data_IF_762954835598
#
_entry.id   IF_762954835598
#
_cell.length_a   1.000
_cell.length_b   1.000
_cell.length_c   1.000
_cell.angle_alpha   90.00
_cell.angle_beta   90.00
_cell.angle_gamma   90.00
#
_symmetry.space_group_name_H-M   'P 1'
#
loop_
_entity.id
_entity.type
_entity.pdbx_description
1 polymer ?
#
# COMPACT_ATOMS: atom_id res chain seq x y z
N UNK A 1 -16.19 9.35 -5.09
CA UNK A 1 -14.86 8.70 -5.32
C UNK A 1 -14.40 7.37 -4.87
N UNK A 2 -14.43 5.61 -5.12
CA UNK A 2 -13.88 4.44 -4.70
C UNK A 2 -12.04 4.34 -4.42
N UNK A 3 -11.40 4.97 -3.76
CA UNK A 3 -9.60 4.88 -3.59
C UNK A 3 -9.61 3.06 -3.57
N UNK A 4 -8.21 2.82 -4.02
CA UNK A 4 -7.69 1.91 -3.98
C UNK A 4 -8.01 1.17 -2.51
N UNK A 5 -7.94 1.98 -1.82
CA UNK A 5 -7.75 1.44 -0.05
C UNK A 5 -9.11 1.37 -0.15
N UNK A 6 -10.34 1.78 0.00
CA UNK A 6 -11.13 1.31 0.08
C UNK A 6 -12.25 -0.07 -0.77
N UNK A 7 -11.31 -0.28 -1.75
CA UNK A 7 -11.96 -0.76 -3.21
C UNK A 7 -12.17 -2.43 -2.19
N UNK A 8 -11.33 -2.75 -1.67
CA UNK A 8 -11.10 -4.11 -1.23
C UNK A 8 -12.30 -4.66 -0.18
N UNK A 9 -13.10 -3.31 0.91
CA UNK A 9 -13.75 -3.17 1.40
C UNK A 9 -15.05 -3.51 1.22
N UNK A 10 -15.42 -2.88 -0.04
CA UNK A 10 -16.11 -2.66 -0.99
C UNK A 10 -16.66 -3.79 -1.40
N UNK A 11 -15.72 -4.55 -2.37
CA UNK A 11 -15.98 -6.40 -2.85
C UNK A 11 -15.99 -7.07 -1.96
N UNK A 12 -15.97 -7.47 -0.94
CA UNK A 12 -15.89 -8.11 0.02
C UNK A 12 -16.83 -8.30 1.54
N UNK A 13 -17.85 -7.02 0.71
CA UNK A 13 -19.06 -6.62 2.17
C UNK A 13 -19.55 -7.80 2.15
N UNK A 14 -19.37 -8.38 3.41
CA UNK A 14 -21.33 -9.33 3.72
C UNK A 14 -22.30 -9.18 3.45
N UNK A 15 -23.01 -9.67 3.20
CA UNK A 15 -24.89 -9.04 3.37
C UNK A 15 -25.36 -9.08 4.51
N UNK A 16 -24.62 -8.87 5.87
CA UNK A 16 -25.24 -7.90 7.12
C UNK A 16 -24.26 -7.15 6.90
N UNK A 17 -23.49 -6.94 6.70
CA UNK A 17 -22.29 -5.65 7.25
C UNK A 17 -23.48 -4.18 6.62
N UNK A 18 -23.65 -3.21 7.57
CA UNK A 18 -24.45 -2.20 6.71
C UNK A 18 -23.77 -1.78 5.42
N UNK A 19 -24.49 -1.67 4.32
CA UNK A 19 -24.08 -0.67 3.20
C UNK A 19 -23.83 0.81 3.60
N UNK A 20 -25.30 1.53 4.65
CA UNK A 20 -25.18 2.87 4.68
C UNK A 20 -23.80 3.01 5.57
N UNK A 21 -23.15 2.15 6.83
CA UNK A 21 -21.98 2.67 7.45
C UNK A 21 -20.75 2.47 7.00
N UNK A 22 -20.72 1.79 5.74
CA UNK A 22 -19.83 1.52 5.22
C UNK A 22 -19.43 2.56 3.91
N UNK A 23 -20.26 3.02 3.26
CA UNK A 23 -20.57 4.46 2.39
C UNK A 23 -20.47 5.56 3.68
N UNK A 24 -21.39 5.97 5.04
CA UNK A 24 -20.41 6.96 5.47
C UNK A 24 -18.67 6.96 5.56
N UNK A 25 -18.58 5.73 6.25
CA UNK A 25 -17.27 5.81 6.69
C UNK A 25 -16.35 6.22 5.29
N UNK A 26 -16.46 6.15 3.92
CA UNK A 26 -15.66 6.47 2.78
C UNK A 26 -16.01 7.46 2.49
N UNK A 27 -17.00 8.44 2.92
CA UNK A 27 -17.03 9.77 2.67
C UNK A 27 -16.38 10.81 3.69
N UNK A 28 -17.33 10.43 5.01
CA UNK A 28 -16.41 11.08 6.00
C UNK A 28 -15.40 10.25 6.73
N UNK A 29 -14.50 9.90 6.55
CA UNK A 29 -13.43 8.97 7.70
C UNK A 29 -12.81 9.29 8.94
N UNK A 30 -13.27 8.31 9.70
CA UNK A 30 -12.93 8.77 10.92
C UNK A 30 -11.38 9.12 11.34
N UNK A 31 -11.08 9.96 11.89
CA UNK A 31 -9.80 10.30 12.43
C UNK A 31 -9.34 9.75 12.98
N UNK A 32 -8.05 8.70 12.84
CA UNK A 32 -7.74 7.28 13.33
C UNK A 32 -6.14 8.08 13.19
N UNK A 33 -5.43 7.50 14.08
CA UNK A 33 -4.14 8.50 14.49
C UNK A 33 -3.89 7.47 16.01
N UNK A 34 -2.99 6.45 15.27
CA UNK A 34 -1.88 5.08 15.84
C UNK A 34 -0.86 4.94 15.57
N UNK A 35 0.02 4.76 16.75
CA UNK A 35 1.44 4.80 16.80
C UNK A 35 1.62 3.77 15.80
N UNK A 36 1.20 2.55 14.79
CA UNK A 36 1.32 2.54 13.38
C UNK A 36 1.10 3.13 12.22
N UNK A 37 0.13 4.12 12.11
CA UNK A 37 0.07 4.94 11.18
C UNK A 37 1.34 5.90 11.06
N UNK A 38 1.52 6.56 12.21
CA UNK A 38 2.62 7.86 12.63
C UNK A 38 3.75 6.80 12.14
N UNK A 39 4.71 5.42 12.29
CA UNK A 39 5.75 4.98 12.08
C UNK A 39 5.45 4.66 10.70
N UNK A 40 3.88 4.36 9.58
CA UNK A 40 4.40 4.65 8.48
C UNK A 40 4.30 5.63 7.88
N UNK A 41 4.07 6.35 8.10
CA UNK A 41 3.82 7.74 8.01
C UNK A 41 5.65 8.34 7.83
N UNK A 42 6.37 8.41 9.03
CA UNK A 42 7.74 8.89 9.28
C UNK A 42 8.35 7.71 8.38
N UNK A 43 8.63 6.63 8.25
CA UNK A 43 9.60 5.85 7.42
C UNK A 43 8.88 5.87 6.04
N UNK A 44 8.00 6.32 5.79
CA UNK A 44 7.67 6.08 4.11
C UNK A 44 8.39 6.44 3.24
N UNK A 45 9.53 7.70 3.05
CA UNK A 45 10.12 8.43 2.36
C UNK A 45 11.69 8.02 2.45
N UNK A 46 11.88 7.18 4.15
CA UNK A 46 13.39 6.82 3.79
C UNK A 46 13.31 5.42 2.91
N UNK A 47 11.77 4.42 3.07
CA UNK A 47 11.87 2.95 2.34
C UNK A 47 11.94 3.17 0.91
N UNK A 48 11.34 4.54 0.60
CA UNK A 48 11.42 4.80 -0.66
C UNK A 48 12.89 5.14 -1.71
N UNK A 49 13.21 5.83 -0.60
CA UNK A 49 14.84 6.46 -0.84
C UNK A 49 15.28 4.86 -1.42
N UNK A 50 15.73 4.15 -0.76
CA UNK A 50 16.53 2.46 0.05
C UNK A 50 15.66 2.14 -1.30
N UNK A 51 14.90 2.07 -1.35
CA UNK A 51 13.69 0.81 -2.49
C UNK A 51 14.66 1.55 -4.26
N UNK A 52 14.61 3.20 -4.08
CA UNK A 52 15.16 3.50 -5.46
C UNK A 52 16.80 3.00 -5.53
N UNK A 53 17.48 3.61 -4.55
CA UNK A 53 18.76 3.22 -4.26
C UNK A 53 18.59 1.02 -5.09
N UNK A 54 18.13 0.52 -4.48
CA UNK A 54 18.07 -0.71 -4.42
C UNK A 54 17.80 -0.91 -6.04
N UNK A 55 16.68 -0.57 -6.61
CA UNK A 55 16.32 -1.01 -8.08
C UNK A 55 17.39 -0.04 -8.84
N UNK A 56 18.55 0.77 -8.32
CA UNK A 56 19.23 1.91 -9.28
C UNK A 56 18.24 2.91 -10.45
N UNK A 57 17.09 2.94 -9.64
CA UNK A 57 16.17 3.60 -10.59
C UNK A 57 15.40 4.62 -9.70
N UNK A 58 15.31 5.79 -10.65
CA UNK A 58 14.33 6.95 -9.65
C UNK A 58 13.17 6.68 -9.56
N UNK A 59 12.25 6.69 -8.46
CA UNK A 59 11.03 6.87 -8.10
C UNK A 59 10.35 7.88 -7.94
N UNK A 60 9.17 8.50 -8.62
CA UNK A 60 8.80 9.81 -8.86
C UNK A 60 7.78 9.79 -8.22
N UNK A 61 7.27 11.20 -7.11
CA UNK A 61 6.13 11.74 -7.14
C UNK A 61 5.31 11.42 -7.53
N UNK A 62 4.12 10.70 -7.15
CA UNK A 62 2.97 11.07 -8.45
C UNK A 62 1.58 11.73 -7.37
N UNK A 63 0.21 11.84 -8.33
CA UNK A 63 -0.89 13.06 -7.76
C UNK A 63 -2.07 11.64 -7.76
N UNK A 64 -3.32 11.80 -8.08
CA UNK A 64 -4.10 11.02 -7.57
C UNK A 64 -4.21 10.68 -9.25
N UNK A 65 -4.66 9.25 -9.55
CA UNK A 65 -4.81 8.23 -10.88
C UNK A 65 -6.40 7.94 -10.78
N UNK A 66 -6.92 8.32 -12.05
CA UNK A 66 -8.68 8.31 -12.37
C UNK A 66 -8.82 7.25 -13.57
N UNK A 67 -9.74 6.12 -12.93
CA UNK A 67 -9.76 5.14 -13.88
C UNK A 67 -10.48 5.75 -15.51
N UNK A 68 -10.05 5.94 -16.93
CA UNK A 68 -10.62 6.66 -17.67
C UNK A 68 -12.11 6.21 -17.90
N UNK A 69 -12.40 4.65 -17.72
CA UNK A 69 -13.42 4.06 -18.14
C UNK A 69 -14.65 3.90 -16.98
N UNK A 70 -14.06 3.73 -15.81
CA UNK A 70 -14.59 3.99 -14.43
C UNK A 70 -14.31 5.36 -13.66
N UNK A 71 -14.61 6.47 -13.94
CA UNK A 71 -13.85 7.79 -13.10
C UNK A 71 -14.56 7.90 -11.56
N UNK A 72 -15.29 7.11 -11.35
CA UNK A 72 -15.28 6.76 -9.78
C UNK A 72 -14.40 6.45 -9.09
N UNK A 73 -13.42 5.21 -9.67
CA UNK A 73 -12.64 4.72 -9.40
C UNK A 73 -10.78 5.74 -9.40
N UNK A 74 -10.33 5.31 -8.58
CA UNK A 74 -8.91 6.05 -8.08
C UNK A 74 -8.01 5.26 -6.67
N UNK A 75 -6.70 6.02 -6.94
CA UNK A 75 -5.42 6.04 -6.50
C UNK A 75 -4.51 6.37 -6.94
N UNK A 76 -3.93 6.68 -5.45
CA UNK A 76 -2.96 7.53 -4.96
C UNK A 76 -1.42 6.71 -5.03
N UNK A 77 -0.49 6.34 -5.44
CA UNK A 77 0.51 5.29 -5.43
C UNK A 77 1.53 5.96 -4.95
N UNK A 78 2.15 5.12 -4.19
CA UNK A 78 3.49 5.87 -3.46
C UNK A 78 4.44 6.70 -4.30
N UNK A 79 4.32 6.13 -5.25
CA UNK A 79 5.39 6.27 -6.23
C UNK A 79 5.15 5.49 -8.22
N UNK A 80 5.87 6.17 -9.10
CA UNK A 80 5.96 6.20 -10.14
C UNK A 80 7.51 5.16 -10.76
N UNK A 81 7.58 4.52 -11.39
CA UNK A 81 8.81 3.77 -11.92
C UNK A 81 9.02 3.22 -13.40
N UNK A 82 10.13 3.81 -13.57
CA UNK A 82 9.57 4.14 -15.32
C UNK A 82 8.56 4.42 -16.13
N UNK A 83 8.11 3.69 -17.07
CA UNK A 83 7.07 4.04 -18.10
C UNK A 83 6.04 3.69 -17.34
N UNK A 84 5.72 2.50 -16.76
CA UNK A 84 4.39 2.05 -16.24
C UNK A 84 4.18 1.07 -15.16
N UNK A 85 5.19 1.50 -14.05
CA UNK A 85 5.76 0.67 -13.17
C UNK A 85 4.93 2.12 -11.48
N UNK A 86 4.50 1.55 -11.21
CA UNK A 86 4.02 1.87 -9.74
C UNK A 86 4.30 1.17 -8.28
N UNK A 87 4.56 2.03 -7.42
CA UNK A 87 5.44 1.74 -6.04
C UNK A 87 4.13 1.93 -5.24
N UNK A 88 3.90 0.74 -4.12
CA UNK A 88 3.35 0.91 -2.92
C UNK A 88 3.83 0.35 -2.12
N UNK A 89 4.57 1.67 -0.90
CA UNK A 89 5.65 0.95 0.37
C UNK A 89 4.62 1.08 1.35
N UNK A 90 5.22 -0.17 1.98
CA UNK A 90 4.48 -0.30 3.65
C UNK A 90 5.49 -0.68 4.71
N UNK A 91 5.26 0.40 5.71
CA UNK A 91 6.54 0.35 6.82
C UNK A 91 5.05 -0.20 7.69
N UNK A 92 5.28 -1.51 7.95
CA UNK A 92 4.53 -2.05 9.37
C UNK A 92 4.74 -1.99 10.68
N UNK A 93 4.71 -1.25 11.44
CA UNK A 93 5.24 -1.27 12.88
C UNK A 93 5.66 -2.86 13.59
N UNK A 94 5.34 -3.51 13.45
CA UNK A 94 5.32 -5.00 13.96
C UNK A 94 7.24 -5.68 12.81
N UNK A 95 7.35 -5.09 11.91
CA UNK A 95 8.32 -5.42 11.47
C UNK A 95 9.56 -4.57 11.51
N UNK A 96 9.33 -3.49 12.72
CA UNK A 96 10.27 -2.19 12.98
C UNK A 96 11.95 -2.60 12.86
N UNK A 97 11.95 -3.61 13.77
CA UNK A 97 13.66 -4.26 13.91
C UNK A 97 13.89 -5.41 13.14
N UNK A 98 13.11 -5.71 12.20
CA UNK A 98 13.11 -6.49 11.04
C UNK A 98 13.75 -6.17 9.85
N UNK A 99 14.33 -7.39 9.36
CA UNK A 99 14.89 -7.68 7.83
C UNK A 99 13.27 -7.29 6.86
N UNK A 100 13.66 -7.03 5.28
CA UNK A 100 12.25 -7.30 4.60
C UNK A 100 12.36 -9.02 4.95
N UNK A 101 13.39 -9.43 4.69
CA UNK A 101 13.34 -10.92 4.05
C UNK A 101 13.05 -11.84 5.55
N UNK A 102 13.63 -11.00 6.81
CA UNK A 102 12.89 -11.65 7.93
C UNK A 102 11.46 -11.33 8.49
N UNK A 103 10.96 -10.33 7.94
CA UNK A 103 9.46 -10.04 8.22
C UNK A 103 9.00 -10.81 7.52
N UNK A 104 9.18 -11.09 6.21
CA UNK A 104 8.19 -11.88 5.49
C UNK A 104 8.71 -13.03 5.75
N UNK A 105 9.33 -13.72 6.30
CA UNK A 105 9.45 -15.54 7.12
C UNK A 105 8.56 -15.25 8.08
N UNK A 106 8.88 -13.88 9.08
CA UNK A 106 8.55 -14.46 10.58
C UNK A 106 6.63 -13.80 10.58
N UNK A 107 6.17 -13.06 9.82
CA UNK A 107 4.76 -12.29 9.70
C UNK A 107 4.60 -12.99 9.21
N UNK A 108 3.68 -13.68 9.28
CA UNK A 108 2.45 -14.83 8.21
C UNK A 108 1.65 -13.73 7.75
N UNK A 109 1.54 -12.42 7.89
CA UNK A 109 0.29 -11.60 7.69
C UNK A 109 1.20 -11.35 6.48
N UNK A 110 2.43 -10.67 6.78
CA UNK A 110 3.19 -10.01 5.71
C UNK A 110 3.46 -11.05 3.92
N UNK A 111 3.92 -12.62 4.60
CA UNK A 111 3.58 -13.53 3.83
C UNK A 111 2.48 -13.27 2.58
N UNK A 112 1.19 -13.71 3.30
CA UNK A 112 0.19 -13.83 2.60
C UNK A 112 0.07 -12.37 1.74
N UNK A 113 0.48 -11.18 1.86
CA UNK A 113 0.59 -9.64 1.52
C UNK A 113 1.51 -10.29 -0.09
N UNK A 114 2.62 -10.85 0.37
CA UNK A 114 3.35 -10.89 -1.03
C UNK A 114 3.08 -12.07 -1.95
N UNK A 115 2.48 -13.14 -1.22
CA UNK A 115 2.60 -14.55 -1.91
C UNK A 115 1.15 -14.44 -2.99
N UNK A 116 0.67 -13.07 -3.07
CA UNK A 116 -0.84 -12.97 -3.40
C UNK A 116 -0.74 -12.44 -5.31
N UNK A 117 0.69 -12.15 -5.17
CA UNK A 117 0.78 -11.39 -7.17
C UNK A 117 2.16 -12.46 -7.33
N UNK A 118 1.77 -13.38 -7.91
CA UNK A 118 1.79 -14.51 -9.23
C UNK A 118 0.56 -14.52 -9.79
N UNK A 119 -0.28 -14.07 -10.36
CA UNK A 119 -0.82 -14.08 -11.21
C UNK A 119 -1.18 -13.04 -12.51
N UNK A 120 -1.26 -13.79 -13.56
CA UNK A 120 -1.04 -13.14 -14.56
C UNK A 120 -1.78 -12.11 -15.16
N UNK A 121 -1.48 -10.96 -16.16
CA UNK A 121 -2.22 -10.16 -16.71
C UNK A 121 -2.34 -8.76 -15.84
N UNK A 122 -1.44 -8.25 -14.73
CA UNK A 122 -1.71 -6.55 -14.55
C UNK A 122 0.38 -6.40 -14.15
N UNK A 123 1.03 -5.59 -15.28
CA UNK A 123 2.30 -5.08 -14.83
C UNK A 123 2.42 -3.86 -13.77
N UNK A 124 2.23 -4.88 -12.62
CA UNK A 124 2.00 -4.41 -11.21
C UNK A 124 3.00 -4.82 -10.09
N UNK A 125 4.43 -4.17 -10.01
CA UNK A 125 5.21 -4.64 -9.55
C UNK A 125 4.89 -4.10 -7.95
N UNK A 126 4.52 -4.63 -7.73
CA UNK A 126 3.96 -3.92 -5.77
C UNK A 126 5.60 -4.81 -5.33
N UNK A 127 6.30 -3.62 -4.75
CA UNK A 127 7.30 -3.85 -4.15
C UNK A 127 7.08 -3.70 -2.85
N UNK A 128 6.59 -4.37 -1.94
CA UNK A 128 6.58 -4.07 -0.38
C UNK A 128 7.46 -3.93 0.06
N UNK A 129 8.42 -3.42 0.26
CA UNK A 129 9.58 -2.62 0.90
C UNK A 129 9.66 -2.62 2.33
N UNK A 130 10.60 -3.23 3.13
CA UNK A 130 10.36 -3.30 4.47
C UNK A 130 12.16 -3.60 5.04
N UNK A 131 12.25 -2.08 5.23
CA UNK A 131 13.77 -1.72 5.86
C UNK A 131 14.22 -0.80 6.36
N UNK A 132 15.06 -0.99 7.68
CA UNK A 132 15.52 -2.26 8.55
C UNK A 132 15.83 -1.22 10.04
N UNK A 133 16.44 -2.18 10.97
CA UNK A 133 16.94 -1.61 11.97
C UNK A 133 17.83 -0.12 12.47
N UNK A 134 16.67 0.81 13.05
CA UNK A 134 17.53 1.65 13.73
C UNK A 134 19.12 1.65 14.07
N UNK A 135 19.66 2.45 13.26
CA UNK A 135 21.58 2.54 13.25
C UNK A 135 21.78 3.67 14.21
#
# INVERSE_FOLDING_TARGET
>A
MLTASNFGVVCRMRSTTSCAITVKNILFPPFIDTAAIKYGRDKEEMAKQDLAVQLKKQIKPCGLFINRDNPWLGATPDGFLDEDGIVEIKCPLSAKNLSAEEAVETLSRLKRMFNKKIGNKMKKITIIFIKYKDS
#
